data_IF_138825033493
#
_entry.id   IF_138825033493
#
_cell.length_a   1.000
_cell.length_b   1.000
_cell.length_c   1.000
_cell.angle_alpha   90.00
_cell.angle_beta   90.00
_cell.angle_gamma   90.00
#
_symmetry.space_group_name_H-M   'P 1'
#
loop_
_entity.id
_entity.type
_entity.pdbx_description
1 polymer ?
#
# COMPACT_ATOMS: atom_id res chain seq x y z
N UNK A 1 -19.75 13.53 -11.92
CA UNK A 1 -19.89 14.87 -12.93
C UNK A 1 -18.44 14.10 -13.83
N UNK A 2 -18.85 14.09 -15.07
CA UNK A 2 -17.57 13.73 -15.81
C UNK A 2 -17.40 15.47 -16.51
N UNK A 3 -16.22 15.18 -17.26
CA UNK A 3 -15.72 16.52 -18.23
C UNK A 3 -16.79 16.41 -19.59
N UNK A 4 -17.13 17.91 -20.33
CA UNK A 4 -17.99 17.12 -21.40
C UNK A 4 -17.18 16.56 -23.05
N UNK A 5 -15.36 16.78 -22.61
CA UNK A 5 -14.66 16.05 -23.27
C UNK A 5 -15.02 14.10 -23.52
N UNK A 6 -15.35 13.93 -22.54
CA UNK A 6 -15.41 12.24 -22.09
C UNK A 6 -16.81 11.81 -22.77
N UNK A 7 -17.99 12.74 -23.05
CA UNK A 7 -19.13 12.61 -23.60
C UNK A 7 -19.30 11.06 -23.67
N UNK A 8 -18.56 11.07 -24.94
CA UNK A 8 -18.87 9.94 -26.09
C UNK A 8 -18.24 8.37 -25.12
N UNK A 9 -17.32 8.73 -23.64
CA UNK A 9 -16.79 7.35 -23.37
C UNK A 9 -17.90 7.00 -22.53
N UNK A 10 -18.34 8.33 -22.00
CA UNK A 10 -19.18 8.50 -20.34
C UNK A 10 -20.54 7.80 -20.62
N UNK A 11 -21.44 8.33 -22.18
CA UNK A 11 -22.77 7.56 -22.17
C UNK A 11 -22.43 6.46 -22.55
N UNK A 12 -21.62 5.92 -23.24
CA UNK A 12 -21.80 4.39 -23.97
C UNK A 12 -20.91 3.53 -22.66
N UNK A 13 -20.07 3.67 -22.22
CA UNK A 13 -19.09 2.44 -21.31
C UNK A 13 -19.39 3.02 -19.57
N UNK A 14 -19.71 3.98 -19.65
CA UNK A 14 -19.57 4.44 -17.82
C UNK A 14 -21.25 5.00 -17.40
N UNK A 15 -22.24 4.87 -18.27
CA UNK A 15 -23.76 5.62 -17.58
C UNK A 15 -23.84 5.29 -15.98
N UNK A 16 -23.18 4.50 -15.22
CA UNK A 16 -23.79 4.29 -13.49
C UNK A 16 -22.72 5.37 -13.09
N UNK A 17 -21.75 6.45 -13.89
CA UNK A 17 -20.80 6.78 -13.21
C UNK A 17 -21.84 8.01 -13.69
N UNK A 18 -22.44 8.36 -14.18
CA UNK A 18 -23.06 9.65 -14.69
C UNK A 18 -24.20 10.12 -13.79
N UNK A 19 -24.97 8.67 -12.90
CA UNK A 19 -25.99 8.49 -12.20
C UNK A 19 -25.50 9.36 -10.41
N UNK A 20 -24.36 8.92 -10.65
CA UNK A 20 -23.79 9.11 -8.90
C UNK A 20 -22.35 9.18 -8.75
N UNK A 21 -21.73 10.00 -8.02
CA UNK A 21 -20.66 10.16 -7.59
C UNK A 21 -20.15 10.10 -6.13
N UNK A 22 -18.97 10.01 -5.64
CA UNK A 22 -18.48 9.44 -4.30
C UNK A 22 -17.63 10.96 -4.10
N UNK A 23 -17.71 11.33 -2.95
CA UNK A 23 -16.78 12.12 -2.21
C UNK A 23 -15.25 11.00 -2.19
N UNK A 24 -14.70 11.74 -2.02
CA UNK A 24 -12.67 11.29 -1.80
C UNK A 24 -12.59 11.31 -0.16
N UNK A 25 -12.96 12.18 0.22
CA UNK A 25 -12.80 12.39 2.26
C UNK A 25 -13.77 11.66 2.91
N UNK A 26 -15.25 11.64 2.19
CA UNK A 26 -16.16 11.33 3.60
C UNK A 26 -16.59 9.86 2.52
N UNK A 27 -16.06 9.73 1.15
CA UNK A 27 -16.94 8.24 1.08
C UNK A 27 -18.10 7.98 0.22
N UNK A 28 -19.30 9.30 0.88
CA UNK A 28 -21.21 9.88 0.88
C UNK A 28 -20.55 9.96 -0.79
N UNK A 29 -21.88 9.30 -1.08
CA UNK A 29 -22.06 8.80 -2.15
C UNK A 29 -23.35 10.44 -2.73
N UNK A 30 -23.26 10.68 -3.85
CA UNK A 30 -24.34 11.67 -4.10
C UNK A 30 -24.45 11.31 -5.29
N UNK A 31 -26.03 11.94 -5.94
CA UNK A 31 -26.99 11.94 -7.13
C UNK A 31 -25.91 12.79 -7.99
N UNK A 32 -25.80 12.86 -9.09
CA UNK A 32 -25.20 13.40 -9.89
C UNK A 32 -26.28 14.09 -11.12
N UNK A 33 -26.57 15.28 -10.80
CA UNK A 33 -27.86 16.11 -11.31
C UNK A 33 -27.64 16.04 -12.60
N UNK A 34 -26.20 16.92 -13.16
CA UNK A 34 -25.65 16.70 -14.52
C UNK A 34 -24.18 15.90 -15.02
N UNK A 35 -24.39 14.87 -15.95
CA UNK A 35 -23.78 14.03 -16.21
C UNK A 35 -22.26 14.39 -16.34
N UNK A 36 -22.58 15.56 -17.65
CA UNK A 36 -21.50 15.89 -18.09
C UNK A 36 -21.18 17.79 -17.90
N UNK A 37 -19.98 17.94 -17.72
CA UNK A 37 -20.02 20.02 -17.63
C UNK A 37 -18.70 20.29 -18.35
N UNK A 38 -18.83 21.64 -18.82
CA UNK A 38 -17.59 22.10 -19.77
C UNK A 38 -16.85 21.99 -18.81
N UNK A 39 -15.38 22.37 -18.87
CA UNK A 39 -13.90 22.61 -18.49
C UNK A 39 -13.97 22.08 -16.82
N UNK A 40 -14.20 21.03 -16.62
CA UNK A 40 -13.86 19.96 -15.45
C UNK A 40 -12.64 19.40 -15.29
N UNK A 41 -12.04 18.73 -16.61
CA UNK A 41 -10.67 18.24 -16.50
C UNK A 41 -9.52 20.01 -16.77
N UNK A 42 -8.72 19.43 -16.00
CA UNK A 42 -7.50 20.51 -16.76
C UNK A 42 -7.13 20.84 -17.75
N UNK A 43 -7.47 19.78 -18.65
CA UNK A 43 -7.12 20.13 -20.46
C UNK A 43 -8.08 20.97 -20.96
N UNK A 44 -9.38 20.65 -20.62
CA UNK A 44 -10.41 21.90 -21.04
C UNK A 44 -10.53 22.96 -20.22
N UNK A 45 -9.48 23.30 -19.13
CA UNK A 45 -9.02 24.41 -18.70
C UNK A 45 -7.82 25.43 -19.28
N UNK A 46 -7.02 24.43 -20.21
CA UNK A 46 -5.95 24.68 -20.86
C UNK A 46 -4.84 25.31 -19.66
N UNK A 47 -5.15 24.13 -18.44
CA UNK A 47 -4.46 23.88 -17.50
C UNK A 47 -3.19 22.18 -17.95
N UNK A 48 -2.03 22.05 -17.17
CA UNK A 48 -1.57 20.87 -17.57
C UNK A 48 -1.99 19.73 -16.81
N UNK A 49 -1.94 18.52 -17.56
CA UNK A 49 -3.08 17.36 -16.88
C UNK A 49 -2.42 17.22 -15.41
N UNK A 50 -3.34 17.52 -14.78
CA UNK A 50 -3.27 16.45 -12.87
C UNK A 50 -2.23 14.86 -12.76
N UNK A 51 -1.64 14.76 -12.77
CA UNK A 51 -0.91 13.60 -12.02
C UNK A 51 -1.63 12.94 -10.93
N UNK A 52 -2.61 11.70 -11.57
CA UNK A 52 -3.14 11.44 -10.36
C UNK A 52 -3.19 9.68 -10.63
N UNK A 53 -1.69 8.99 -9.89
CA UNK A 53 -1.44 7.71 -10.86
C UNK A 53 -2.14 7.08 -9.45
N UNK A 54 -2.75 5.20 -10.14
CA UNK A 54 -3.08 4.86 -9.43
C UNK A 54 -1.97 3.90 -8.22
N UNK A 55 -2.46 3.20 -7.61
CA UNK A 55 -1.84 2.24 -6.89
C UNK A 55 -1.22 1.09 -7.56
N UNK A 56 0.33 0.96 -7.32
CA UNK A 56 0.78 -0.80 -8.14
C UNK A 56 0.11 -1.86 -7.34
N UNK A 57 -0.73 -2.24 -8.03
CA UNK A 57 -1.45 -3.80 -7.55
C UNK A 57 -1.40 -4.85 -8.75
N UNK A 58 -1.77 -5.92 -8.25
CA UNK A 58 -1.31 -6.72 -9.32
C UNK A 58 -1.87 -6.75 -10.91
N UNK A 59 -1.51 -6.75 -11.93
CA UNK A 59 -1.61 -6.49 -13.33
C UNK A 59 -1.26 -4.26 -13.94
N UNK A 60 -0.95 -3.90 -12.55
CA UNK A 60 -0.93 -2.51 -12.73
C UNK A 60 0.66 -1.91 -11.71
N UNK A 61 1.87 -2.66 -12.32
CA UNK A 61 3.17 -2.35 -11.87
C UNK A 61 3.81 -1.37 -12.42
N UNK A 62 3.23 -1.05 -14.35
CA UNK A 62 4.56 -0.02 -14.29
C UNK A 62 3.42 1.53 -14.73
N UNK A 63 4.82 2.36 -14.82
CA UNK A 63 4.53 3.67 -14.36
C UNK A 63 3.35 4.09 -15.85
N UNK A 64 3.42 3.72 -16.61
CA UNK A 64 2.63 4.14 -17.68
C UNK A 64 1.10 3.31 -17.55
N UNK A 65 0.85 1.90 -16.94
CA UNK A 65 -0.33 1.66 -16.38
C UNK A 65 -1.44 2.39 -14.97
N UNK A 66 -0.03 3.02 -14.49
CA UNK A 66 -0.29 3.68 -13.11
C UNK A 66 -0.98 4.99 -13.37
N UNK A 67 -0.02 5.86 -14.38
CA UNK A 67 -0.37 7.32 -14.28
C UNK A 67 -1.25 7.44 -15.78
N UNK A 68 -1.48 6.56 -16.98
CA UNK A 68 -2.15 6.38 -17.75
C UNK A 68 -3.64 5.65 -17.61
N UNK A 69 -3.56 5.11 -16.48
CA UNK A 69 -4.52 4.13 -16.11
C UNK A 69 -6.13 4.65 -16.92
N UNK A 70 -6.57 6.02 -17.55
CA UNK A 70 -7.98 6.59 -17.67
C UNK A 70 -7.86 6.41 -19.03
N UNK A 71 -6.79 6.97 -19.41
CA UNK A 71 -6.80 6.95 -21.27
C UNK A 71 -6.52 5.52 -21.88
N UNK A 72 -5.97 4.69 -20.77
CA UNK A 72 -5.44 3.19 -21.16
C UNK A 72 -7.25 2.20 -21.44
N UNK A 73 -7.72 2.73 -19.82
CA UNK A 73 -8.94 2.12 -20.20
C UNK A 73 -10.00 2.42 -21.04
N UNK A 74 -10.16 3.72 -21.58
CA UNK A 74 -11.33 4.18 -22.77
C UNK A 74 -10.82 3.80 -24.01
N UNK A 75 -9.78 3.91 -23.89
CA UNK A 75 -8.75 2.81 -25.21
C UNK A 75 -9.07 1.71 -25.26
N UNK A 76 -8.75 0.79 -24.16
CA UNK A 76 -9.47 -0.40 -24.18
C UNK A 76 -10.48 -0.79 -24.47
N UNK A 77 -11.47 0.08 -23.69
CA UNK A 77 -13.18 0.22 -24.27
C UNK A 77 -13.37 0.18 -26.17
N UNK A 78 -12.86 1.11 -26.44
CA UNK A 78 -12.78 1.49 -27.52
C UNK A 78 -12.53 -0.05 -28.29
N UNK A 79 -11.15 -0.49 -28.63
CA UNK A 79 -10.53 -1.51 -29.44
C UNK A 79 -11.23 -2.74 -29.07
N UNK A 80 -11.83 -2.97 -27.42
CA UNK A 80 -12.60 -4.37 -27.37
C UNK A 80 -13.92 -3.93 -27.99
N UNK A 81 -14.87 -3.31 -28.59
CA UNK A 81 -16.06 -3.35 -28.31
C UNK A 81 -15.55 -2.90 -30.74
N UNK A 82 -14.52 -2.35 -31.10
CA UNK A 82 -14.75 -2.92 -32.08
C UNK A 82 -14.10 -4.71 -32.87
N UNK A 83 -13.93 -5.15 -31.84
CA UNK A 83 -13.69 -6.53 -32.15
C UNK A 83 -14.75 -7.33 -32.56
N UNK A 84 -14.71 -8.19 -33.30
CA UNK A 84 -16.25 -9.09 -34.19
C UNK A 84 -16.33 -9.65 -33.20
N UNK A 85 -17.86 -9.50 -32.80
CA UNK A 85 -18.34 -10.53 -31.73
C UNK A 85 -18.70 -9.26 -30.58
N UNK A 86 -18.23 -8.14 -30.02
CA UNK A 86 -18.08 -7.30 -28.97
C UNK A 86 -19.75 -7.42 -28.71
N UNK A 87 -20.65 -6.61 -29.50
CA UNK A 87 -21.91 -6.30 -29.43
C UNK A 87 -22.84 -7.94 -28.70
N UNK A 88 -22.49 -8.12 -27.27
CA UNK A 88 -23.00 -9.68 -26.97
C UNK A 88 -22.32 -10.92 -26.83
N UNK A 89 -21.57 -10.34 -27.88
CA UNK A 89 -20.55 -11.71 -27.70
C UNK A 89 -19.39 -11.99 -26.66
N UNK A 90 -19.19 -13.64 -26.41
CA UNK A 90 -17.88 -13.42 -25.61
C UNK A 90 -16.56 -13.32 -26.38
N UNK A 91 -15.76 -12.56 -25.54
CA UNK A 91 -14.01 -12.23 -26.02
C UNK A 91 -13.61 -13.46 -25.68
N UNK A 92 -12.65 -14.12 -26.58
CA UNK A 92 -11.70 -14.88 -25.08
C UNK A 92 -10.66 -14.14 -24.66
N UNK A 93 -10.28 -14.66 -23.76
CA UNK A 93 -9.28 -14.09 -22.65
C UNK A 93 -7.79 -13.94 -23.54
N UNK A 94 -7.25 -14.61 -24.42
CA UNK A 94 -5.91 -14.45 -25.15
C UNK A 94 -5.90 -12.96 -25.97
N UNK A 95 -7.50 -13.18 -26.90
CA UNK A 95 -7.47 -11.60 -27.50
C UNK A 95 -7.55 -10.28 -26.46
N UNK A 96 -8.25 -10.61 -25.63
CA UNK A 96 -8.42 -9.80 -24.92
C UNK A 96 -7.09 -9.17 -23.84
N UNK A 97 -6.07 -9.65 -23.84
CA UNK A 97 -4.76 -10.02 -23.30
C UNK A 97 -4.00 -9.53 -24.46
N UNK A 98 -4.15 -9.53 -25.88
CA UNK A 98 -3.54 -8.90 -26.96
C UNK A 98 -3.61 -7.57 -26.82
N UNK A 99 -4.99 -6.92 -26.73
CA UNK A 99 -5.61 -6.01 -26.93
C UNK A 99 -4.83 -4.82 -25.95
N UNK A 100 -4.57 -5.49 -24.42
CA UNK A 100 -4.36 -5.01 -23.30
C UNK A 100 -2.64 -4.87 -23.47
N UNK A 101 -1.83 -5.82 -24.17
CA UNK A 101 -0.47 -5.65 -24.29
C UNK A 101 -0.37 -4.21 -25.25
N UNK A 102 -1.25 -4.67 -26.40
CA UNK A 102 -1.36 -3.64 -27.59
C UNK A 102 -1.17 -1.67 -27.30
N UNK A 103 -2.10 -1.40 -26.57
CA UNK A 103 -3.04 -0.21 -25.46
C UNK A 103 -2.08 -0.12 -24.91
N UNK A 104 -1.45 -1.08 -24.02
CA UNK A 104 0.00 -0.51 -23.18
C UNK A 104 1.16 -0.09 -23.97
N UNK A 105 1.58 -0.84 -25.11
CA UNK A 105 2.92 -0.52 -26.25
C UNK A 105 2.69 0.64 -26.73
N UNK A 106 1.13 1.28 -27.16
CA UNK A 106 0.96 2.56 -27.98
C UNK A 106 1.29 3.73 -26.58
N UNK A 107 0.53 3.62 -25.55
CA UNK A 107 1.14 4.61 -24.55
C UNK A 107 1.93 4.98 -24.08
N UNK A 108 3.15 3.54 -23.76
CA UNK A 108 4.60 3.36 -24.22
C UNK A 108 5.74 4.97 -25.16
N UNK A 109 4.72 4.11 -25.89
CA UNK A 109 5.62 4.95 -27.15
C UNK A 109 5.22 6.52 -27.41
N UNK A 110 4.05 6.50 -27.26
CA UNK A 110 3.67 8.17 -26.92
C UNK A 110 4.17 9.25 -25.48
N UNK A 111 4.26 7.83 -24.59
CA UNK A 111 5.04 8.89 -23.35
C UNK A 111 6.63 9.09 -23.97
N UNK A 112 6.91 8.11 -24.58
CA UNK A 112 8.71 8.50 -25.30
C UNK A 112 8.87 9.67 -26.37
N UNK A 113 7.63 9.98 -26.70
CA UNK A 113 7.79 10.95 -27.99
C UNK A 113 7.07 12.32 -26.97
N UNK A 114 5.90 12.26 -26.40
CA UNK A 114 5.31 13.73 -25.93
C UNK A 114 4.75 13.06 -24.80
N UNK A 115 5.44 13.57 -23.46
CA UNK A 115 4.83 12.84 -22.28
C UNK A 115 3.81 13.51 -21.76
N UNK A 116 2.32 13.03 -21.52
CA UNK A 116 1.44 13.85 -21.27
C UNK A 116 1.61 14.20 -19.44
N UNK A 117 2.09 13.07 -19.25
CA UNK A 117 2.13 13.22 -17.65
C UNK A 117 3.96 13.03 -17.15
N UNK A 118 4.02 13.26 -15.80
CA UNK A 118 5.27 13.70 -15.89
C UNK A 118 5.58 12.57 -14.67
N UNK A 119 6.63 11.57 -14.78
CA UNK A 119 6.76 10.56 -14.22
C UNK A 119 7.58 11.31 -12.36
N UNK A 120 8.16 12.74 -12.74
CA UNK A 120 8.43 13.38 -11.45
C UNK A 120 8.16 13.46 -9.91
N UNK A 121 8.69 12.60 -9.49
CA UNK A 121 8.70 11.52 -7.86
C UNK A 121 9.98 12.22 -7.03
N UNK A 122 8.62 12.73 -5.75
CA UNK A 122 10.05 13.34 -4.73
C UNK A 122 11.32 12.68 -4.88
N UNK A 123 12.53 12.97 -5.20
CA UNK A 123 13.80 12.62 -5.15
C UNK A 123 14.26 11.56 -4.01
N UNK A 124 14.65 10.36 -3.84
CA UNK A 124 14.61 9.25 -2.64
C UNK A 124 15.98 10.31 -1.77
N UNK A 125 17.19 11.06 -2.77
CA UNK A 125 17.94 11.81 -2.09
C UNK A 125 17.31 12.96 -1.25
N UNK A 126 16.60 13.10 -1.79
CA UNK A 126 15.63 14.57 -0.66
C UNK A 126 14.96 13.93 0.30
N UNK A 127 14.35 12.83 0.42
CA UNK A 127 13.43 12.60 1.57
C UNK A 127 14.63 12.27 2.27
N UNK A 128 15.36 11.77 2.07
CA UNK A 128 16.65 10.92 3.23
C UNK A 128 17.53 12.56 4.02
N UNK A 129 17.80 13.34 2.53
CA UNK A 129 18.72 14.19 3.36
C UNK A 129 17.55 15.43 4.05
N UNK A 130 16.15 15.38 4.08
CA UNK A 130 15.23 16.75 4.60
C UNK A 130 15.06 15.37 5.99
N UNK A 131 14.41 13.95 6.26
CA UNK A 131 14.62 13.33 7.29
C UNK A 131 15.74 13.30 8.03
N UNK A 132 16.61 13.73 7.73
CA UNK A 132 17.97 13.27 8.17
C UNK A 132 18.67 11.50 8.44
N UNK A 133 17.83 10.48 7.40
CA UNK A 133 17.99 9.34 7.59
C UNK A 133 19.49 8.72 7.33
N UNK A 134 19.61 8.13 8.80
CA UNK A 134 21.19 7.38 8.89
C UNK A 134 21.24 6.42 7.85
N UNK A 135 22.26 6.07 6.90
CA UNK A 135 22.31 5.39 5.99
C UNK A 135 23.72 4.43 6.61
N UNK A 136 23.22 3.22 6.02
CA UNK A 136 24.45 2.26 6.46
C UNK A 136 24.66 1.18 4.91
N UNK A 137 25.92 1.44 4.90
CA UNK A 137 26.46 1.37 3.61
C UNK A 137 27.56 -0.17 3.65
N UNK A 138 27.32 -0.98 3.35
CA UNK A 138 27.81 -2.49 3.59
C UNK A 138 28.47 -2.65 2.08
N UNK A 139 29.75 -3.10 1.55
CA UNK A 139 29.95 -3.79 0.35
C UNK A 139 29.96 -5.43 0.54
N UNK A 140 29.11 -5.88 -0.17
CA UNK A 140 28.76 -7.65 -0.46
C UNK A 140 29.04 -7.77 -1.94
N UNK A 141 29.34 -8.86 -2.81
CA UNK A 141 29.40 -9.95 -3.64
C UNK A 141 27.30 -10.39 -3.75
N UNK A 142 27.61 -10.11 -4.89
CA UNK A 142 25.93 -10.27 -5.15
C UNK A 142 25.98 -11.27 -6.05
N UNK A 143 25.02 -12.28 -5.42
CA UNK A 143 24.88 -14.08 -6.65
C UNK A 143 23.66 -13.76 -7.50
N UNK A 144 23.27 -13.04 -8.55
CA UNK A 144 22.18 -13.44 -9.06
C UNK A 144 21.86 -14.87 -9.00
N UNK A 145 20.15 -14.82 -9.02
CA UNK A 145 18.98 -15.87 -9.11
C UNK A 145 18.66 -16.01 -10.10
N UNK A 146 18.59 -17.38 -10.75
CA UNK A 146 17.86 -17.65 -11.97
C UNK A 146 16.57 -17.35 -11.95
N UNK A 147 15.65 -17.25 -10.77
CA UNK A 147 14.52 -16.81 -10.87
C UNK A 147 13.78 -15.34 -10.27
N UNK A 148 14.92 -14.56 -10.51
CA UNK A 148 15.39 -12.82 -10.11
C UNK A 148 15.13 -13.15 -8.87
N UNK A 149 15.90 -12.02 -8.55
CA UNK A 149 16.26 -11.69 -6.89
C UNK A 149 17.60 -11.93 -6.92
N UNK A 150 18.61 -11.40 -6.01
CA UNK A 150 20.02 -11.29 -5.61
C UNK A 150 19.85 -12.02 -4.46
N UNK A 151 20.96 -12.84 -4.28
CA UNK A 151 21.53 -13.13 -3.02
C UNK A 151 22.96 -12.82 -2.23
N UNK A 152 22.89 -12.63 -1.42
CA UNK A 152 24.21 -11.94 -0.61
C UNK A 152 25.77 -13.38 0.14
N UNK A 153 26.45 -13.19 -0.38
CA UNK A 153 27.40 -14.17 0.90
C UNK A 153 27.16 -13.82 2.44
N UNK A 154 26.42 -13.88 3.04
CA UNK A 154 26.53 -14.04 4.72
C UNK A 154 27.28 -15.02 5.52
N UNK A 155 27.09 -14.87 6.63
CA UNK A 155 28.10 -15.74 7.56
C UNK A 155 27.74 -17.10 6.85
N UNK A 156 26.70 -17.64 7.20
CA UNK A 156 25.99 -18.87 6.82
C UNK A 156 25.90 -19.60 5.37
N UNK A 157 26.47 -18.77 4.99
CA UNK A 157 26.34 -18.73 3.09
C UNK A 157 25.91 -17.72 2.26
N UNK A 158 25.15 -18.30 0.96
CA UNK A 158 23.91 -17.63 0.72
C UNK A 158 22.26 -17.16 0.74
N UNK A 159 22.62 -15.95 1.42
CA UNK A 159 21.22 -15.49 1.94
C UNK A 159 20.44 -14.07 1.08
N UNK A 160 19.15 -14.32 1.81
CA UNK A 160 18.43 -12.73 1.02
C UNK A 160 19.34 -11.59 1.43
N UNK A 161 18.86 -9.96 0.92
CA UNK A 161 19.67 -9.16 1.22
C UNK A 161 18.97 -8.82 2.53
N UNK A 162 17.95 -9.13 3.22
CA UNK A 162 17.31 -8.89 4.45
C UNK A 162 17.93 -9.83 5.24
N UNK A 163 18.32 -10.93 5.15
CA UNK A 163 18.62 -12.22 5.82
C UNK A 163 20.17 -11.34 6.03
N UNK A 164 21.00 -10.77 5.41
CA UNK A 164 22.11 -10.68 5.45
C UNK A 164 22.08 -9.28 6.35
N UNK A 165 21.56 -8.32 6.21
CA UNK A 165 21.47 -7.13 7.01
C UNK A 165 20.78 -7.56 8.19
N UNK A 166 19.93 -8.63 8.98
CA UNK A 166 19.59 -9.63 10.20
C UNK A 166 21.16 -9.68 10.61
N UNK A 167 22.29 -10.45 10.04
CA UNK A 167 23.33 -11.31 10.52
C UNK A 167 23.93 -9.54 10.89
N UNK A 168 23.90 -9.21 10.33
CA UNK A 168 24.69 -7.49 10.68
C UNK A 168 24.49 -6.75 11.75
N UNK A 169 23.28 -7.18 11.69
CA UNK A 169 22.52 -6.37 13.64
C UNK A 169 22.72 -7.33 14.57
N UNK A 170 22.55 -8.54 14.26
CA UNK A 170 22.80 -9.55 15.24
C UNK A 170 24.49 -9.75 15.53
N UNK A 171 25.70 -10.03 14.28
CA UNK A 171 26.93 -9.35 15.17
C UNK A 171 27.28 -8.18 16.14
N UNK A 172 26.21 -7.43 16.80
CA UNK A 172 26.26 -6.20 16.83
C UNK A 172 25.36 -6.20 18.09
N UNK A 173 25.07 -7.32 18.53
CA UNK A 173 24.16 -8.06 19.78
C UNK A 173 23.00 -7.46 19.59
N UNK A 174 22.33 -7.16 18.78
CA UNK A 174 20.85 -6.94 18.09
C UNK A 174 19.98 -8.29 17.93
N UNK A 175 18.65 -8.32 19.03
CA UNK A 175 17.53 -9.10 17.98
C UNK A 175 17.31 -8.41 16.50
N UNK A 176 16.56 -9.07 15.44
CA UNK A 176 15.60 -8.72 14.63
C UNK A 176 14.75 -9.43 14.13
N UNK A 177 13.47 -8.66 13.46
CA UNK A 177 12.49 -9.44 13.14
C UNK A 177 12.22 -8.42 11.53
N UNK A 178 11.27 -9.52 10.97
CA UNK A 178 11.05 -9.73 9.53
C UNK A 178 9.88 -8.58 9.80
N UNK A 179 9.54 -7.74 9.58
CA UNK A 179 8.48 -6.54 10.28
C UNK A 179 7.72 -5.68 8.88
N UNK A 180 7.34 -6.33 7.88
CA UNK A 180 6.71 -5.42 6.78
C UNK A 180 5.41 -5.05 7.09
N UNK A 181 4.28 -4.38 6.32
CA UNK A 181 3.09 -4.05 7.19
C UNK A 181 2.13 -5.18 7.55
N UNK A 182 2.14 -5.96 7.60
CA UNK A 182 1.33 -7.29 7.87
C UNK A 182 0.81 -7.55 9.94
N UNK A 183 1.90 -7.65 10.54
CA UNK A 183 1.46 -7.02 11.83
C UNK A 183 1.35 -6.11 12.28
N UNK A 184 1.32 -4.98 11.68
CA UNK A 184 0.47 -3.88 11.94
C UNK A 184 -0.65 -3.51 11.92
N UNK A 185 -1.09 -4.33 10.70
CA UNK A 185 -2.73 -4.42 10.31
C UNK A 185 -2.78 -5.25 11.31
N UNK A 186 -3.03 -6.38 11.47
CA UNK A 186 -3.45 -6.95 12.88
C UNK A 186 -3.24 -6.62 14.10
N UNK A 187 -2.42 -5.68 14.72
CA UNK A 187 -2.35 -4.76 15.66
C UNK A 187 -3.62 -3.74 15.75
N UNK A 188 -4.06 -3.16 14.50
CA UNK A 188 -4.85 -2.39 13.94
C UNK A 188 -6.24 -3.07 14.43
N UNK A 189 -6.26 -4.56 13.27
CA UNK A 189 -7.46 -5.28 13.58
C UNK A 189 -7.99 -5.57 14.84
N UNK A 190 -7.21 -5.98 15.43
CA UNK A 190 -7.26 -6.28 17.39
C UNK A 190 -7.24 -5.04 18.21
N UNK A 191 -7.09 -4.12 18.05
CA UNK A 191 -7.14 -2.88 19.06
C UNK A 191 -8.13 -2.11 18.30
N UNK A 192 -8.56 -2.18 17.45
CA UNK A 192 -9.43 -0.91 16.71
C UNK A 192 -11.06 -1.77 16.46
N UNK A 193 -10.84 -2.33 16.56
CA UNK A 193 -12.50 -3.30 16.05
C UNK A 193 -13.60 -2.93 16.57
N UNK A 194 -13.63 -2.88 18.13
CA UNK A 194 -14.65 -2.07 19.13
C UNK A 194 -15.20 -0.46 18.91
N UNK A 195 -14.29 0.20 18.06
CA UNK A 195 -14.07 1.44 17.76
C UNK A 195 -14.23 1.61 15.69
N UNK A 196 -14.49 0.45 15.39
CA UNK A 196 -14.47 0.57 13.86
C UNK A 196 -15.79 -0.02 13.79
N UNK A 197 -16.01 -0.96 14.00
CA UNK A 197 -17.69 -1.86 14.13
C UNK A 197 -18.05 -1.65 14.78
N UNK A 198 -18.10 -0.43 15.52
CA UNK A 198 -19.43 0.52 16.87
C UNK A 198 -20.59 0.59 15.94
N UNK A 199 -21.69 -0.49 16.30
CA UNK A 199 -22.95 0.30 16.39
C UNK A 199 -23.49 1.63 16.30
N UNK A 200 -23.16 2.23 17.21
CA UNK A 200 -23.42 3.76 17.23
C UNK A 200 -22.75 4.51 16.33
N UNK A 201 -21.91 4.13 15.75
CA UNK A 201 -21.63 4.89 14.52
C UNK A 201 -22.74 4.63 13.27
N UNK A 202 -23.03 6.12 13.25
CA UNK A 202 -24.20 6.32 11.75
C UNK A 202 -24.14 6.07 10.41
N UNK A 203 -22.59 5.77 10.09
CA UNK A 203 -22.41 5.28 8.65
C UNK A 203 -22.05 3.70 8.83
N UNK A 204 -21.89 3.70 10.16
CA UNK A 204 -21.59 1.96 10.09
C UNK A 204 -22.69 1.02 9.05
N UNK A 205 -22.53 -0.09 8.37
CA UNK A 205 -22.56 -0.95 7.70
C UNK A 205 -22.52 -1.92 7.16
N UNK A 206 -23.85 -3.27 7.24
CA UNK A 206 -23.02 -4.08 6.77
C UNK A 206 -22.44 -4.57 5.67
N UNK A 207 -21.54 -5.09 5.51
CA UNK A 207 -20.77 -5.43 4.61
C UNK A 207 -19.95 -6.42 4.47
N UNK A 208 -20.21 -7.70 2.63
CA UNK A 208 -20.03 -8.73 2.59
C UNK A 208 -18.63 -8.94 1.04
N UNK A 209 -17.71 -9.59 1.83
CA UNK A 209 -16.79 -10.15 1.10
C UNK A 209 -15.72 -11.53 1.19
N UNK A 210 -15.00 -11.97 -0.29
CA UNK A 210 -14.82 -13.34 0.06
C UNK A 210 -13.69 -13.81 1.29
N UNK A 211 -14.39 -14.83 2.11
CA UNK A 211 -13.24 -14.73 2.89
C UNK A 211 -11.80 -14.84 2.48
N UNK A 212 -10.64 -14.54 2.84
CA UNK A 212 -9.69 -14.85 2.56
C UNK A 212 -8.85 -15.91 3.32
N UNK A 213 -9.06 -16.77 4.32
CA UNK A 213 -8.92 -17.90 4.89
C UNK A 213 -9.64 -19.34 3.78
N UNK A 214 -10.68 -18.27 3.29
CA UNK A 214 -11.31 -19.69 2.19
C UNK A 214 -10.10 -19.14 1.18
N UNK A 215 -10.14 -18.44 0.86
CA UNK A 215 -9.14 -18.27 -0.30
C UNK A 215 -8.00 -18.68 -0.45
N UNK A 216 -7.37 -18.30 0.74
CA UNK A 216 -5.98 -19.16 0.80
C UNK A 216 -6.58 -20.58 0.86
N UNK A 217 -7.19 -21.42 1.09
CA UNK A 217 -7.44 -22.79 0.94
C UNK A 217 -7.83 -22.91 0.09
N UNK A 218 -7.82 -22.28 -1.54
CA UNK A 218 -8.17 -22.13 -2.37
C UNK A 218 -9.61 -22.70 -2.55
N UNK A 219 -10.71 -22.71 -1.53
CA UNK A 219 -11.99 -22.78 -1.51
C UNK A 219 -12.80 -21.52 -2.09
N UNK A 220 -13.75 -21.99 -3.14
CA UNK A 220 -14.41 -20.57 -3.68
C UNK A 220 -15.65 -20.23 -2.93
N UNK A 221 -16.49 -19.39 -2.96
CA UNK A 221 -17.83 -18.32 -2.87
C UNK A 221 -17.84 -18.79 -1.08
N UNK A 222 -17.00 -18.78 -0.08
CA UNK A 222 -16.95 -18.30 1.14
C UNK A 222 -17.36 -17.04 1.90
N UNK A 223 -18.28 -16.27 2.29
CA UNK A 223 -18.62 -15.57 1.92
C UNK A 223 -18.42 -14.95 3.70
N UNK A 224 -18.03 -13.51 3.77
CA UNK A 224 -17.83 -13.07 5.74
C UNK A 224 -18.79 -11.77 5.37
N UNK A 225 -19.43 -11.59 6.76
CA UNK A 225 -20.03 -10.59 6.94
C UNK A 225 -19.15 -9.64 8.29
N UNK A 226 -18.88 -8.29 7.97
CA UNK A 226 -18.71 -6.89 8.31
C UNK A 226 -19.51 -5.76 9.25
N UNK A 227 -18.77 -5.27 10.21
CA UNK A 227 -19.91 -3.32 10.24
C UNK A 227 -18.53 -2.80 9.48
N UNK A 228 -18.60 -2.48 8.68
CA UNK A 228 -18.11 -0.86 8.32
C UNK A 228 -18.17 0.20 7.80
N UNK A 229 -17.86 1.24 8.37
CA UNK A 229 -18.45 2.66 7.97
C UNK A 229 -18.26 3.04 6.89
N UNK A 230 -18.75 3.23 5.69
CA UNK A 230 -18.76 3.77 4.36
C UNK A 230 -17.38 4.92 4.20
N UNK A 231 -17.29 5.51 5.08
CA UNK A 231 -15.61 6.30 5.27
C UNK A 231 -14.27 5.36 5.78
N UNK A 232 -14.47 4.30 5.70
CA UNK A 232 -13.95 3.40 6.38
C UNK A 232 -12.21 3.86 5.76
N UNK A 233 -10.90 3.86 6.90
CA UNK A 233 -9.75 4.06 6.25
C UNK A 233 -9.29 5.14 5.25
N UNK A 234 -10.03 6.22 5.21
CA UNK A 234 -10.61 7.71 4.65
C UNK A 234 -9.84 8.67 5.74
N UNK A 235 -9.58 9.69 5.50
CA UNK A 235 -9.24 10.72 6.19
C UNK A 235 -10.51 11.82 6.96
N UNK A 236 -11.22 11.21 6.42
CA UNK A 236 -13.11 11.89 6.75
C UNK A 236 -13.27 11.19 7.93
N UNK A 237 -13.17 9.63 8.06
CA UNK A 237 -13.34 8.98 9.34
C UNK A 237 -12.80 9.43 10.49
N UNK A 238 -11.34 9.73 10.37
CA UNK A 238 -10.56 10.12 11.88
C UNK A 238 -11.19 11.42 11.97
N UNK A 239 -11.36 12.59 11.18
CA UNK A 239 -12.12 13.48 11.70
C UNK A 239 -13.21 13.76 12.32
N UNK A 240 -14.16 13.26 11.66
CA UNK A 240 -15.58 12.94 11.76
C UNK A 240 -15.19 11.71 13.82
N UNK A 241 -14.72 10.92 13.65
CA UNK A 241 -14.97 9.97 14.67
C UNK A 241 -13.91 10.50 15.60
N UNK A 242 -13.00 11.56 15.75
CA UNK A 242 -12.11 12.00 16.69
C UNK A 242 -12.44 12.03 18.16
N UNK A 243 -13.56 12.17 19.03
CA UNK A 243 -14.04 12.10 19.82
C UNK A 243 -14.27 10.33 20.64
N UNK A 244 -14.47 10.02 19.51
CA UNK A 244 -14.99 8.40 19.77
C UNK A 244 -13.69 7.84 19.60
N UNK A 245 -12.58 7.84 18.62
CA UNK A 245 -11.60 7.34 18.86
C UNK A 245 -10.18 8.32 20.36
N UNK A 246 -10.47 9.17 20.62
CA UNK A 246 -10.31 9.07 21.97
C UNK A 246 -10.60 8.74 23.25
N UNK A 247 -11.64 8.40 23.27
CA UNK A 247 -12.29 7.48 24.15
C UNK A 247 -12.02 6.09 23.93
N UNK A 248 -12.06 6.12 23.07
CA UNK A 248 -11.56 4.69 22.30
C UNK A 248 -9.50 3.85 23.14
N UNK A 249 -8.96 5.25 23.18
CA UNK A 249 -8.03 4.95 23.48
C UNK A 249 -7.45 4.92 24.62
N UNK A 250 -8.36 5.26 25.57
CA UNK A 250 -8.38 5.08 27.16
C UNK A 250 -8.82 3.62 27.55
N UNK A 251 -9.37 2.92 26.72
CA UNK A 251 -10.10 1.88 26.91
C UNK A 251 -9.05 0.49 26.64
N UNK A 252 -7.85 1.06 25.84
CA UNK A 252 -6.73 0.34 25.25
C UNK A 252 -5.73 0.00 26.50
N UNK A 253 -5.45 -0.84 27.07
CA UNK A 253 -4.38 -1.25 27.87
C UNK A 253 -3.51 -2.18 26.66
N UNK A 254 -2.12 -2.10 26.87
CA UNK A 254 -0.96 -2.63 26.43
C UNK A 254 -0.58 -4.32 26.79
N UNK A 255 -1.91 -4.53 27.37
CA UNK A 255 -2.09 -6.24 28.00
C UNK A 255 -1.97 -7.53 27.25
N UNK A 256 -1.41 -8.44 27.23
CA UNK A 256 -1.47 -9.76 27.04
C UNK A 256 -3.14 -10.59 27.01
N UNK A 257 -3.69 -10.23 28.07
CA UNK A 257 -4.87 -10.34 28.21
C UNK A 257 -6.00 -9.32 27.54
N UNK A 258 -5.76 -8.16 27.20
CA UNK A 258 -6.61 -7.54 26.09
C UNK A 258 -6.29 -8.19 24.72
N UNK A 259 -5.16 -8.45 24.40
CA UNK A 259 -4.99 -9.06 22.80
C UNK A 259 -5.50 -9.99 23.12
N UNK A 260 -5.11 -10.97 23.99
CA UNK A 260 -6.31 -11.96 23.56
C UNK A 260 -7.83 -12.24 23.67
N UNK A 261 -8.10 -11.41 24.38
CA UNK A 261 -9.26 -11.16 24.68
C UNK A 261 -10.05 -10.98 23.48
N UNK A 262 -9.37 -10.00 22.89
CA UNK A 262 -10.04 -9.50 21.80
C UNK A 262 -9.45 -10.00 20.25
N UNK A 263 -8.68 -10.98 20.46
CA UNK A 263 -8.17 -11.89 19.40
C UNK A 263 -9.29 -12.47 18.34
N UNK A 264 -10.23 -13.33 19.26
CA UNK A 264 -11.27 -14.00 18.41
C UNK A 264 -12.34 -12.63 17.56
N UNK A 265 -12.93 -11.88 18.79
CA UNK A 265 -14.46 -10.89 17.64
C UNK A 265 -13.24 -10.13 17.00
N UNK A 266 -11.84 -9.80 16.71
CA UNK A 266 -11.55 -8.87 16.04
C UNK A 266 -11.26 -9.90 14.65
N UNK A 267 -11.58 -10.87 14.36
CA UNK A 267 -11.00 -11.70 13.38
C UNK A 267 -11.69 -11.22 11.86
N UNK A 268 -12.69 -11.20 11.69
CA UNK A 268 -13.56 -10.33 10.71
C UNK A 268 -13.34 -9.53 10.16
N UNK A 269 -12.87 -8.50 10.78
CA UNK A 269 -11.89 -6.73 10.92
C UNK A 269 -10.34 -7.76 10.10
N UNK A 270 -9.91 -8.05 10.53
CA UNK A 270 -8.54 -8.74 10.19
C UNK A 270 -8.36 -9.34 9.23
N UNK A 271 -9.42 -10.45 8.68
CA UNK A 271 -9.71 -11.38 7.69
C UNK A 271 -10.24 -9.76 6.31
N UNK A 272 -10.75 -8.95 6.89
CA UNK A 272 -11.20 -7.54 5.79
C UNK A 272 -9.96 -7.20 5.00
N UNK A 273 -8.73 -6.96 5.93
CA UNK A 273 -7.83 -6.25 6.13
C UNK A 273 -6.13 -7.59 5.65
N UNK A 274 -6.81 -8.76 5.32
CA UNK A 274 -5.91 -9.45 5.04
C UNK A 274 -4.66 -9.66 5.76
N UNK A 275 -4.87 -9.98 7.00
CA UNK A 275 -4.25 -9.75 8.26
C UNK A 275 -4.87 -10.32 9.11
N UNK A 276 -4.98 -11.75 8.69
CA UNK A 276 -5.73 -12.74 9.51
C UNK A 276 -4.34 -13.91 9.69
N UNK A 277 -3.64 -14.37 9.26
CA UNK A 277 -2.74 -15.66 8.77
C UNK A 277 -2.29 -15.78 10.58
N UNK A 278 -2.24 -16.50 11.11
CA UNK A 278 -1.60 -17.29 12.92
C UNK A 278 0.07 -16.60 12.69
N UNK A 279 0.68 -16.72 11.75
CA UNK A 279 1.87 -16.04 11.39
C UNK A 279 1.82 -14.54 11.54
N UNK A 280 1.34 -13.91 11.15
CA UNK A 280 0.76 -12.78 11.41
C UNK A 280 0.37 -12.15 12.95
N UNK A 281 0.00 -13.43 13.19
CA UNK A 281 -1.10 -12.84 14.52
C UNK A 281 0.70 -12.97 15.33
N UNK A 282 1.06 -14.39 15.33
CA UNK A 282 2.38 -14.33 16.56
C UNK A 282 3.42 -13.13 16.09
N UNK A 283 3.72 -12.64 14.73
CA UNK A 283 4.41 -11.39 14.89
C UNK A 283 4.13 -9.97 15.21
N UNK A 284 2.70 -10.07 15.00
CA UNK A 284 2.44 -8.97 15.94
C UNK A 284 2.00 -8.51 17.36
N UNK A 285 2.08 -9.68 17.64
CA UNK A 285 2.03 -10.02 19.23
C UNK A 285 3.94 -9.53 20.01
N UNK A 286 4.85 -9.65 19.25
CA UNK A 286 6.22 -9.54 18.78
C UNK A 286 6.71 -8.07 18.81
N UNK A 287 5.90 -7.63 18.19
CA UNK A 287 5.83 -5.97 17.72
C UNK A 287 5.13 -5.54 18.87
N UNK A 288 4.04 -6.00 19.39
CA UNK A 288 3.73 -5.10 20.64
C UNK A 288 4.77 -5.08 21.79
N UNK A 289 4.79 -6.43 22.01
CA UNK A 289 6.02 -6.19 23.15
C UNK A 289 7.55 -5.37 22.87
N UNK A 290 7.87 -5.60 21.76
CA UNK A 290 9.08 -4.44 21.51
C UNK A 290 8.46 -3.12 21.43
N UNK A 291 7.61 -2.52 21.12
CA UNK A 291 7.41 -1.35 21.18
C UNK A 291 6.93 -0.67 22.20
N UNK A 292 6.03 -1.63 22.68
CA UNK A 292 5.55 -0.91 24.31
C UNK A 292 4.16 -0.01 24.00
N UNK A 293 3.87 0.28 24.61
CA UNK A 293 2.13 0.66 25.44
C UNK A 293 2.21 2.01 24.64
N UNK A 294 3.05 2.72 24.42
CA UNK A 294 3.01 4.50 23.97
C UNK A 294 3.36 4.31 22.68
N UNK A 295 4.22 3.66 22.40
CA UNK A 295 4.62 2.87 20.66
C UNK A 295 3.70 2.64 19.71
N UNK A 296 3.12 1.24 20.55
CA UNK A 296 1.79 0.91 19.93
C UNK A 296 0.32 2.10 20.12
N UNK A 297 0.25 2.87 21.14
CA UNK A 297 -0.65 3.63 20.46
C UNK A 297 -0.44 5.17 19.67
N UNK A 298 0.98 5.39 19.38
CA UNK A 298 1.53 5.48 18.37
C UNK A 298 0.85 5.48 17.07
N UNK A 299 1.26 3.82 16.82
CA UNK A 299 0.92 3.20 15.32
C UNK A 299 -0.46 3.12 15.18
N UNK A 300 -1.18 2.56 16.01
CA UNK A 300 -2.98 3.17 16.29
C UNK A 300 -3.49 4.15 15.44
N UNK A 301 -2.78 5.13 16.00
CA UNK A 301 -3.47 6.99 15.75
C UNK A 301 -2.61 6.99 14.57
N UNK A 302 -1.75 6.50 13.88
CA UNK A 302 -0.86 7.04 12.86
C UNK A 302 -1.67 6.12 11.51
N UNK A 303 -1.92 4.79 11.73
CA UNK A 303 -3.31 3.90 10.72
C UNK A 303 -4.52 4.51 11.36
N UNK A 304 -5.24 4.84 11.85
CA UNK A 304 -6.45 5.44 11.85
C UNK A 304 -6.61 6.78 11.34
N UNK A 305 -5.72 8.02 11.34
CA UNK A 305 -5.89 8.48 10.41
C UNK A 305 -6.39 8.59 9.19
N UNK A 306 -5.61 7.66 8.41
CA UNK A 306 -5.97 7.59 6.77
C UNK A 306 -5.44 6.17 6.56
N UNK A 307 -5.75 4.86 6.86
CA UNK A 307 -5.14 3.78 6.89
C UNK A 307 -5.40 3.27 5.64
N UNK A 308 -5.91 3.31 4.29
CA UNK A 308 -5.60 3.28 3.19
C UNK A 308 -4.16 3.66 2.64
N UNK A 309 -4.25 5.00 3.00
CA UNK A 309 -2.71 5.93 2.70
C UNK A 309 -1.32 5.39 3.83
N UNK A 310 -1.48 4.91 4.73
CA UNK A 310 -0.89 3.90 5.72
C UNK A 310 -0.88 2.54 5.74
N UNK A 311 -1.50 2.30 4.68
CA UNK A 311 -1.81 0.67 4.54
C UNK A 311 -0.21 -0.14 3.84
N UNK A 312 0.48 0.58 2.95
CA UNK A 312 2.04 0.10 2.73
C UNK A 312 3.10 0.93 3.08
N UNK A 313 4.37 0.66 2.94
CA UNK A 313 5.48 1.69 2.97
C UNK A 313 6.27 1.26 4.58
N UNK A 314 5.80 -0.01 5.11
CA UNK A 314 5.93 -0.04 6.50
C UNK A 314 7.85 -0.73 6.16
N UNK A 315 8.83 -0.45 6.91
CA UNK A 315 10.17 -1.18 6.36
C UNK A 315 10.38 -2.54 7.39
N UNK A 316 11.61 -3.61 6.05
CA UNK A 316 11.57 -4.90 5.79
C UNK A 316 11.78 -5.35 6.83
N UNK A 317 12.29 -4.74 8.23
CA UNK A 317 13.00 -5.00 9.49
C UNK A 317 12.36 -4.19 11.28
N UNK A 318 12.57 -5.00 11.73
CA UNK A 318 12.27 -4.33 13.39
C UNK A 318 13.48 -4.55 13.87
N UNK A 319 14.88 -3.97 14.09
CA UNK A 319 15.69 -4.15 14.85
C UNK A 319 15.77 -3.76 16.51
N UNK A 320 15.92 -4.76 17.20
CA UNK A 320 15.94 -4.19 18.97
C UNK A 320 16.90 -4.71 19.73
N UNK A 321 16.56 -4.03 21.10
CA UNK A 321 17.10 -4.94 22.10
C UNK A 321 16.50 -4.47 23.63
N UNK A 322 17.03 -4.52 24.49
CA UNK A 322 15.69 -4.41 25.70
C UNK A 322 15.28 -3.46 25.98
N UNK A 323 15.70 -2.26 25.38
CA UNK A 323 15.83 -0.37 25.77
C UNK A 323 16.10 0.34 24.66
N UNK A 324 15.81 -0.43 23.57
CA UNK A 324 15.85 0.69 22.22
C UNK A 324 15.21 -0.51 20.74
N UNK A 325 15.15 0.40 20.26
CA UNK A 325 14.28 -0.17 18.72
C UNK A 325 14.44 0.65 17.80
N UNK A 326 14.74 0.16 16.50
CA UNK A 326 14.35 0.94 15.21
C UNK A 326 13.99 0.40 14.12
N UNK A 327 13.73 0.89 12.84
CA UNK A 327 12.88 0.15 11.70
C UNK A 327 14.26 0.21 10.87
N UNK A 328 14.35 -0.58 9.70
CA UNK A 328 15.71 -0.77 8.87
C UNK A 328 14.75 -0.80 7.69
N UNK A 329 14.85 -0.49 6.07
CA UNK A 329 15.02 -1.18 5.23
C UNK A 329 16.08 -1.19 4.37
N UNK A 330 16.08 -2.43 3.66
CA UNK A 330 16.61 -2.60 3.31
C UNK A 330 16.87 -2.76 1.50
N UNK A 331 18.00 -2.51 1.15
CA UNK A 331 18.16 -1.68 -0.51
C UNK A 331 19.35 -2.11 -1.08
N UNK A 332 18.95 -3.02 -2.17
CA UNK A 332 20.70 -3.56 -2.74
C UNK A 332 20.43 -1.85 -3.31
N UNK A 333 21.99 -2.24 -4.27
CA UNK A 333 22.70 -1.42 -5.09
C UNK A 333 21.90 -0.79 -6.22
N UNK A 334 20.53 -1.54 -6.76
CA UNK A 334 20.09 -0.96 -8.08
C UNK A 334 18.58 -0.99 -7.53
N UNK A 335 18.44 -1.25 -6.01
CA UNK A 335 16.95 -0.89 -5.73
C UNK A 335 16.85 -0.20 -5.30
N UNK A 336 15.42 0.80 -5.49
CA UNK A 336 15.03 2.58 -4.84
C UNK A 336 13.72 2.25 -4.05
N UNK A 337 13.87 3.15 -2.95
CA UNK A 337 12.60 3.42 -2.47
C UNK A 337 11.38 3.63 -2.99
N UNK A 338 10.32 2.94 -2.51
CA UNK A 338 8.96 3.11 -3.32
C UNK A 338 8.16 4.53 -3.07
N UNK A 339 7.28 4.55 -3.52
CA UNK A 339 6.77 5.93 -3.28
C UNK A 339 6.11 5.84 -1.92
N UNK A 340 5.35 4.62 -1.07
CA UNK A 340 5.07 4.34 -0.05
C UNK A 340 6.09 4.30 0.76
N UNK A 341 6.93 4.26 0.80
CA UNK A 341 8.17 3.40 1.69
C UNK A 341 8.89 5.22 1.98
N UNK A 342 8.75 5.86 1.00
CA UNK A 342 9.47 7.42 1.06
C UNK A 342 8.09 7.88 1.98
N UNK A 343 7.13 7.98 1.29
CA UNK A 343 6.20 8.94 2.65
C UNK A 343 6.18 7.98 4.02
N UNK A 344 5.83 6.91 4.48
CA UNK A 344 6.27 6.52 5.49
C UNK A 344 7.86 6.89 6.23
N UNK A 345 8.31 6.99 5.90
CA UNK A 345 9.81 7.91 5.99
C UNK A 345 9.73 8.95 6.50
N UNK A 346 9.15 10.12 5.81
CA UNK A 346 8.42 11.47 5.76
C UNK A 346 7.83 11.23 6.88
N UNK A 347 6.44 10.51 7.39
CA UNK A 347 5.58 10.31 8.28
C UNK A 347 5.92 10.14 9.36
N UNK A 348 6.67 9.14 9.72
CA UNK A 348 7.79 8.71 10.46
C UNK A 348 8.61 9.23 11.09
N UNK A 349 9.34 10.71 10.65
CA UNK A 349 9.97 11.88 10.68
C UNK A 349 9.05 12.70 11.21
N UNK A 350 8.25 12.97 10.99
CA UNK A 350 6.81 14.08 11.14
C UNK A 350 6.30 14.02 12.71
N UNK A 351 5.48 12.58 12.53
CA UNK A 351 4.33 12.13 13.41
C UNK A 351 4.95 10.80 14.53
N UNK A 352 5.88 9.99 14.13
CA UNK A 352 6.16 8.39 14.53
C UNK A 352 7.14 8.94 15.37
N UNK A 353 8.05 9.57 15.28
CA UNK A 353 9.38 9.76 15.38
C UNK A 353 10.19 8.01 16.08
N UNK A 354 10.21 6.95 15.45
CA UNK A 354 10.69 6.01 15.87
C UNK A 354 11.70 6.31 14.88
N UNK A 355 13.40 5.50 15.67
CA UNK A 355 14.09 5.59 14.89
C UNK A 355 14.20 4.59 13.36
N UNK A 356 14.91 5.09 12.42
CA UNK A 356 14.84 4.90 11.30
C UNK A 356 16.31 4.46 10.64
N UNK A 357 16.72 3.44 9.72
CA UNK A 357 17.63 3.61 8.97
C UNK A 357 17.39 2.93 7.68
N UNK A 358 18.39 3.48 6.85
CA UNK A 358 18.22 2.85 5.45
C UNK A 358 19.99 1.69 5.50
N UNK A 359 19.94 0.61 5.20
CA UNK A 359 20.78 -0.38 4.82
C UNK A 359 20.93 -0.74 3.36
N UNK A 360 22.31 -0.26 3.04
CA UNK A 360 22.65 -0.30 1.50
C UNK A 360 23.67 -1.34 1.33
N UNK A 361 22.89 -2.36 0.67
CA UNK A 361 24.21 -3.13 0.08
C UNK A 361 24.91 -2.51 -1.60
N UNK A 362 25.79 -2.85 -1.44
CA UNK A 362 26.45 -1.73 -2.43
C UNK A 362 27.60 -2.87 -2.92
N UNK A 363 27.49 -3.50 -4.76
CA UNK A 363 28.79 -4.12 -4.90
C UNK A 363 29.85 -3.91 -5.00
N UNK A 364 30.75 -4.22 -4.54
CA UNK A 364 32.12 -3.90 -4.35
C UNK A 364 32.73 -3.54 -5.42
N UNK A 365 33.15 -2.55 -5.97
CA UNK A 365 33.82 -1.98 -6.78
C UNK A 365 35.51 -2.78 -7.44
N UNK A 366 35.35 -2.92 -8.37
CA UNK A 366 36.27 -4.21 -8.96
C UNK A 366 37.80 -3.43 -8.68
N UNK A 367 37.89 -2.27 -8.65
CA UNK A 367 39.73 -2.02 -7.64
C UNK A 367 40.05 -2.11 -6.41
N UNK A 368 38.80 -2.73 -5.48
CA UNK A 368 39.04 -3.22 -4.27
C UNK A 368 39.48 -4.90 -3.90
N UNK A 369 39.03 -5.18 -5.41
CA UNK A 369 39.76 -6.81 -5.23
C UNK A 369 41.26 -7.50 -5.85
N UNK A 370 41.86 -6.15 -6.16
CA UNK A 370 43.36 -6.26 -6.51
C UNK A 370 44.15 -5.98 -5.28
N UNK A 371 43.83 -5.60 -3.93
CA UNK A 371 44.36 -5.17 -2.83
C UNK A 371 44.11 -6.25 -1.61
N UNK A 372 43.55 -7.27 -1.74
CA UNK A 372 43.08 -8.45 -0.98
C UNK A 372 44.29 -10.08 -0.99
#
# INVERSE_FOLDING_TARGET
MMCACDREIGERYLPHQLASGRDYENRQTFKVTHGFQPAICNECRGLPPANTPLAAIHRRTSKIARYYWREIAFELMRRLDELPGAPGGKISKEKRKEVEQAVHADFRARHEQNPKYSFLERPQSEVLATTKTEIISIAAPHVPQPTGGILIEGSTGLVTPERFAEQYFEARGYECMQCESRPFHVLFGIYMYLLVQDPADPRNRMVMFGSRTAYDQKINGVEIWTSLPEDFGAPGYYKRRRKAIARHFMLIDDSDWLFDYWLGDSERLREYLWAHQPADVAAARRVRMILGPENLRKVLLYLIRHYWGHYLGWPDLLVYRPDEFFFVEVKSSKDKLSEDQKRWIVDNHECLHFGFKLFKITTPSKQAAAKA
#
